data_IF_678636983879
#
_entry.id   IF_678636983879
#
_cell.length_a   1.000
_cell.length_b   1.000
_cell.length_c   1.000
_cell.angle_alpha   90.00
_cell.angle_beta   90.00
_cell.angle_gamma   90.00
#
_symmetry.space_group_name_H-M   'P 1'
#
loop_
_entity.id
_entity.type
_entity.pdbx_description
1 polymer ?
#
# COMPACT_ATOMS: atom_id res chain seq x y z
N UNK A 1 8.22 -21.13 -8.55
CA UNK A 1 7.76 -21.40 -7.42
C UNK A 1 5.94 -22.04 -6.98
N UNK A 2 5.69 -22.60 -6.09
CA UNK A 2 4.47 -22.89 -6.04
C UNK A 2 3.10 -22.52 -5.62
N UNK A 3 3.58 -20.85 -5.02
CA UNK A 3 2.79 -19.78 -5.03
C UNK A 3 3.45 -18.59 -4.98
N UNK A 4 3.16 -17.72 -5.62
CA UNK A 4 3.64 -16.53 -6.35
C UNK A 4 4.25 -15.63 -4.69
N UNK A 5 5.31 -15.36 -4.75
CA UNK A 5 6.08 -15.14 -3.41
C UNK A 5 7.09 -13.59 -4.19
N UNK A 6 6.81 -12.20 -3.63
CA UNK A 6 7.76 -11.08 -3.77
C UNK A 6 8.86 -11.44 -3.70
N UNK A 7 9.14 -11.76 -2.11
CA UNK A 7 10.17 -11.88 -1.29
C UNK A 7 10.93 -13.18 -1.72
N UNK A 8 10.50 -14.11 -2.16
CA UNK A 8 11.43 -15.20 -2.80
C UNK A 8 11.39 -15.01 -4.32
N UNK A 9 10.91 -14.29 -5.09
CA UNK A 9 11.44 -13.52 -6.44
C UNK A 9 12.74 -12.55 -5.94
N UNK A 10 12.67 -11.78 -5.42
CA UNK A 10 14.00 -10.77 -5.12
C UNK A 10 14.89 -11.60 -4.95
N UNK A 11 14.87 -12.40 -3.92
CA UNK A 11 15.67 -12.73 -3.39
C UNK A 11 16.65 -13.98 -4.65
N UNK A 12 16.00 -14.46 -5.24
CA UNK A 12 16.09 -15.86 -6.17
C UNK A 12 16.71 -14.89 -7.30
N UNK A 13 16.39 -13.90 -7.48
CA UNK A 13 16.39 -13.17 -8.79
C UNK A 13 18.07 -12.45 -8.50
N UNK A 14 18.33 -12.09 -7.49
CA UNK A 14 19.54 -11.75 -6.89
C UNK A 14 20.77 -12.41 -6.92
N UNK A 15 20.53 -13.33 -6.31
CA UNK A 15 21.14 -14.57 -6.13
C UNK A 15 21.17 -15.24 -7.41
N UNK A 16 20.87 -15.25 -8.30
CA UNK A 16 20.95 -15.94 -9.80
C UNK A 16 21.97 -15.46 -10.77
N UNK A 17 21.98 -13.51 -10.32
CA UNK A 17 22.68 -13.04 -10.99
C UNK A 17 24.31 -13.50 -11.37
N UNK A 18 24.60 -14.19 -10.25
CA UNK A 18 26.21 -14.46 -10.28
C UNK A 18 26.41 -15.88 -9.98
N UNK A 19 25.46 -16.39 -10.31
CA UNK A 19 25.51 -18.25 -9.95
C UNK A 19 26.02 -18.45 -11.16
N UNK A 20 26.77 -19.60 -11.17
CA UNK A 20 26.58 -20.59 -12.81
C UNK A 20 26.06 -21.18 -13.63
N UNK A 21 26.05 -20.50 -14.51
CA UNK A 21 24.97 -21.19 -15.62
C UNK A 21 23.56 -20.38 -15.65
N UNK A 22 22.03 -21.27 -16.33
CA UNK A 22 21.36 -20.13 -16.35
C UNK A 22 20.66 -20.71 -15.33
N UNK A 23 19.42 -19.76 -14.82
CA UNK A 23 18.45 -19.75 -13.78
C UNK A 23 16.96 -19.77 -14.41
N UNK A 24 15.69 -20.50 -14.08
CA UNK A 24 14.60 -19.97 -14.69
C UNK A 24 13.73 -20.03 -13.17
N UNK A 25 13.32 -18.74 -13.68
CA UNK A 25 12.49 -18.53 -12.40
C UNK A 25 10.74 -18.52 -12.78
N UNK A 26 10.32 -19.82 -12.69
CA UNK A 26 8.82 -19.89 -12.60
C UNK A 26 8.04 -19.18 -11.95
N UNK A 27 6.45 -19.00 -12.31
CA UNK A 27 5.58 -18.43 -11.77
C UNK A 27 6.15 -17.64 -10.34
N UNK A 28 6.85 -16.26 -11.47
CA UNK A 28 7.51 -14.99 -10.72
C UNK A 28 6.45 -14.04 -10.46
N UNK A 29 6.94 -13.40 -9.32
CA UNK A 29 5.86 -11.68 -8.87
C UNK A 29 6.21 -11.15 -9.88
N UNK A 30 5.34 -10.48 -10.37
CA UNK A 30 5.49 -9.58 -11.49
C UNK A 30 4.84 -7.82 -10.88
N UNK A 31 5.13 -7.55 -9.57
CA UNK A 31 5.11 -6.39 -8.60
C UNK A 31 6.58 -5.34 -9.13
N UNK A 32 5.47 -4.33 -9.89
CA UNK A 32 6.95 -3.16 -10.22
C UNK A 32 8.20 -3.32 -9.50
N UNK A 33 8.17 -3.77 -8.26
CA UNK A 33 9.54 -3.69 -7.66
C UNK A 33 10.62 -4.96 -8.17
N UNK A 34 10.07 -6.07 -8.98
CA UNK A 34 10.54 -6.64 -9.01
C UNK A 34 11.19 -6.84 -10.35
N UNK A 35 10.03 -6.05 -11.41
CA UNK A 35 10.68 -5.62 -12.87
C UNK A 35 12.15 -4.34 -12.77
N UNK A 36 12.07 -3.55 -11.36
CA UNK A 36 12.83 -2.28 -11.02
C UNK A 36 14.21 -2.92 -10.29
N UNK A 37 14.17 -3.54 -9.60
CA UNK A 37 14.81 -4.37 -9.31
C UNK A 37 16.06 -4.92 -10.65
N UNK A 38 15.32 -5.98 -11.51
CA UNK A 38 15.81 -6.59 -12.68
C UNK A 38 16.76 -5.84 -13.62
N UNK A 39 15.86 -4.48 -13.97
CA UNK A 39 16.41 -3.40 -14.47
C UNK A 39 17.81 -3.15 -13.89
N UNK A 40 17.78 -2.72 -12.95
CA UNK A 40 18.83 -2.04 -12.05
C UNK A 40 20.02 -3.16 -12.02
N UNK A 41 19.75 -4.44 -11.92
CA UNK A 41 20.39 -5.75 -12.34
C UNK A 41 21.22 -5.73 -13.71
N UNK A 42 20.57 -5.66 -14.65
CA UNK A 42 20.75 -5.26 -16.18
C UNK A 42 21.79 -4.04 -16.52
N UNK A 43 21.53 -3.05 -15.90
CA UNK A 43 22.29 -1.79 -15.92
C UNK A 43 23.64 -2.27 -15.40
N UNK A 44 23.74 -2.87 -14.39
CA UNK A 44 24.83 -3.25 -13.68
C UNK A 44 25.93 -4.77 -14.72
N UNK A 45 24.94 -4.88 -15.57
CA UNK A 45 25.65 -5.90 -16.73
C UNK A 45 25.17 -7.04 -16.50
N UNK A 46 23.80 -7.57 -15.39
CA UNK A 46 23.80 -8.53 -15.50
C UNK A 46 22.90 -9.11 -16.57
N UNK A 47 22.48 -10.16 -17.33
CA UNK A 47 21.83 -10.81 -18.53
C UNK A 47 20.45 -11.64 -17.58
N UNK A 48 19.47 -10.87 -18.16
CA UNK A 48 17.97 -11.00 -17.47
C UNK A 48 17.09 -11.04 -18.90
N UNK A 49 16.80 -11.49 -19.48
CA UNK A 49 15.08 -11.64 -20.25
C UNK A 49 13.76 -12.30 -19.77
N UNK A 50 12.69 -11.91 -19.77
CA UNK A 50 11.02 -11.94 -19.67
C UNK A 50 10.97 -11.08 -18.12
N UNK A 51 11.93 -9.96 -17.99
CA UNK A 51 11.45 -9.10 -17.02
C UNK A 51 10.18 -8.77 -17.43
N UNK A 52 8.72 -8.31 -16.52
CA UNK A 52 7.82 -7.85 -15.96
C UNK A 52 6.65 -9.00 -16.64
N UNK A 53 7.27 -9.97 -16.46
CA UNK A 53 6.39 -11.65 -17.04
C UNK A 53 6.66 -12.29 -15.91
N UNK A 54 5.78 -13.53 -15.84
CA UNK A 54 5.74 -14.84 -14.47
C UNK A 54 7.16 -15.60 -14.47
N UNK A 55 7.81 -15.78 -15.96
CA UNK A 55 9.15 -16.50 -16.41
C UNK A 55 10.26 -15.49 -16.61
N UNK A 56 11.49 -15.57 -15.45
CA UNK A 56 12.20 -14.69 -15.56
C UNK A 56 13.10 -16.00 -16.07
N UNK A 57 14.32 -15.53 -16.89
CA UNK A 57 15.39 -16.67 -17.35
C UNK A 57 16.85 -15.63 -16.95
N UNK A 58 17.58 -15.89 -15.90
CA UNK A 58 18.72 -14.76 -15.15
C UNK A 58 20.09 -15.87 -15.65
N UNK A 59 21.10 -15.86 -16.65
CA UNK A 59 22.24 -16.23 -17.35
C UNK A 59 23.24 -15.53 -15.86
N UNK A 60 23.94 -16.53 -15.60
CA UNK A 60 24.70 -15.97 -14.33
C UNK A 60 25.91 -15.56 -14.64
N UNK A 61 26.90 -14.64 -14.66
CA UNK A 61 27.77 -13.82 -15.09
C UNK A 61 29.17 -14.30 -13.59
N UNK A 62 29.87 -13.05 -14.48
CA UNK A 62 31.13 -13.48 -13.49
C UNK A 62 31.59 -12.11 -12.35
N UNK A 63 30.64 -11.46 -12.70
CA UNK A 63 31.07 -10.20 -12.27
C UNK A 63 29.76 -9.07 -12.39
N UNK A 64 29.66 -8.41 -11.24
CA UNK A 64 28.93 -7.06 -11.72
C UNK A 64 29.30 -5.72 -11.55
N UNK A 65 28.97 -4.84 -12.34
CA UNK A 65 29.74 -3.35 -12.19
C UNK A 65 28.79 -2.22 -11.11
N UNK A 66 29.20 -1.14 -11.06
CA UNK A 66 28.49 -0.07 -10.66
C UNK A 66 27.68 0.64 -11.92
N UNK A 67 26.67 0.96 -11.68
CA UNK A 67 25.27 1.93 -12.33
C UNK A 67 24.54 2.88 -11.76
N UNK A 68 24.11 3.61 -12.65
CA UNK A 68 22.71 4.86 -11.62
C UNK A 68 21.60 4.76 -12.57
N UNK A 69 20.76 4.22 -11.64
CA UNK A 69 19.51 3.66 -11.62
C UNK A 69 18.43 4.59 -10.70
N UNK A 70 17.46 4.81 -11.58
CA UNK A 70 16.53 5.53 -10.90
C UNK A 70 15.13 4.57 -10.12
N UNK A 71 14.80 4.47 -9.25
CA UNK A 71 14.19 3.76 -8.53
C UNK A 71 12.56 4.14 -8.48
N UNK A 72 11.88 3.56 -8.61
CA UNK A 72 9.76 3.65 -8.56
C UNK A 72 9.65 4.49 -7.70
N UNK A 73 8.80 4.94 -7.51
CA UNK A 73 8.33 5.59 -7.05
C UNK A 73 7.39 4.74 -6.13
N UNK A 74 7.45 5.17 -4.49
CA UNK A 74 6.55 4.10 -3.80
C UNK A 74 5.02 3.79 -4.10
N UNK A 75 4.48 3.00 -4.74
CA UNK A 75 3.56 3.11 -4.72
C UNK A 75 2.45 2.45 -3.50
N UNK A 76 3.06 1.82 -2.39
CA UNK A 76 2.07 1.74 -1.84
C UNK A 76 2.01 3.10 -0.55
N UNK A 77 2.73 3.64 -0.71
CA UNK A 77 3.17 5.13 -0.36
C UNK A 77 1.87 6.00 -0.83
N UNK A 78 1.86 6.24 -1.65
CA UNK A 78 1.38 6.94 -3.15
C UNK A 78 -0.18 6.21 -2.78
N UNK A 79 -0.26 5.19 -2.78
CA UNK A 79 -1.72 4.36 -2.50
C UNK A 79 -2.09 5.16 -0.80
N UNK A 80 -1.67 5.01 0.24
CA UNK A 80 -1.90 5.27 1.36
C UNK A 80 -1.99 7.01 1.39
N UNK A 81 -1.71 8.20 0.79
CA UNK A 81 -1.53 9.25 0.87
C UNK A 81 -3.00 9.54 0.13
N UNK A 82 -3.03 8.88 -1.21
CA UNK A 82 -4.53 9.11 -1.69
C UNK A 82 -5.70 8.48 -0.61
N UNK A 83 -5.53 7.81 0.02
CA UNK A 83 -6.44 7.10 1.02
C UNK A 83 -6.70 8.25 2.14
N UNK A 84 -5.83 8.60 2.54
CA UNK A 84 -5.45 9.72 3.63
C UNK A 84 -6.30 11.00 3.38
N UNK A 85 -6.21 11.33 2.11
CA UNK A 85 -6.88 12.13 0.99
C UNK A 85 -8.58 11.90 0.95
N UNK A 86 -8.99 10.91 0.56
CA UNK A 86 -10.17 10.09 0.76
C UNK A 86 -11.02 10.25 2.31
N UNK A 87 -10.29 9.83 2.99
CA UNK A 87 -10.55 9.79 4.20
C UNK A 87 -10.52 11.29 4.68
N UNK A 88 -9.58 12.11 5.14
CA UNK A 88 -10.14 13.68 5.50
C UNK A 88 -10.67 14.16 4.66
N UNK A 89 -11.20 14.45 3.43
CA UNK A 89 -11.52 15.48 2.17
C UNK A 89 -10.35 16.24 1.83
N UNK A 90 -10.82 16.97 0.65
CA UNK A 90 -9.70 18.40 0.22
C UNK A 90 -9.04 17.35 -1.11
N UNK A 91 -7.97 18.07 -1.76
CA UNK A 91 -7.59 18.29 -2.55
C UNK A 91 -5.85 18.40 -2.81
N UNK A 92 -5.28 17.02 -3.19
CA UNK A 92 -3.71 16.58 -3.44
C UNK A 92 -3.41 16.19 -4.46
N UNK A 93 -2.16 16.82 -4.75
CA UNK A 93 -1.43 16.56 -6.11
C UNK A 93 -0.23 15.29 -5.51
N UNK A 94 -0.48 14.21 -5.51
CA UNK A 94 0.49 12.83 -5.67
C UNK A 94 1.69 13.29 -6.53
N UNK A 95 2.72 14.21 -5.89
CA UNK A 95 3.67 14.59 -7.18
C UNK A 95 4.79 13.15 -7.56
N UNK A 96 5.12 12.72 -8.69
CA UNK A 96 6.00 11.67 -9.65
C UNK A 96 5.32 10.75 -8.99
N UNK A 97 4.12 10.17 -8.71
CA UNK A 97 2.94 8.97 -8.57
C UNK A 97 2.82 8.79 -9.98
N UNK A 98 2.78 7.43 -10.21
CA UNK A 98 2.58 6.59 -11.55
C UNK A 98 1.66 5.72 -11.40
N UNK A 99 0.36 6.06 -12.25
CA UNK A 99 -0.90 5.40 -12.31
C UNK A 99 -0.69 3.87 -12.31
N UNK A 100 -0.05 3.81 -13.50
CA UNK A 100 0.29 1.88 -13.79
C UNK A 100 0.73 1.13 -12.80
N UNK A 101 1.60 1.79 -11.44
CA UNK A 101 2.36 0.95 -10.64
C UNK A 101 0.71 0.60 -9.32
N UNK A 102 -0.32 1.41 -9.31
CA UNK A 102 -1.10 1.24 -8.46
C UNK A 102 -2.55 1.26 -8.85
N UNK A 103 -2.97 0.71 -10.59
CA UNK A 103 -4.42 0.72 -11.00
C UNK A 103 -5.26 0.27 -9.98
N UNK A 104 -5.58 -1.16 -9.52
CA UNK A 104 -6.21 -1.46 -8.97
C UNK A 104 -6.71 -0.60 -7.74
N UNK A 105 -5.85 -0.08 -7.33
CA UNK A 105 -6.15 0.93 -5.89
C UNK A 105 -6.72 2.17 -6.50
N UNK A 106 -6.28 2.89 -7.81
CA UNK A 106 -6.86 3.71 -7.90
C UNK A 106 -8.78 3.76 -8.24
N UNK A 107 -8.80 2.69 -9.07
CA UNK A 107 -10.25 1.93 -9.68
C UNK A 107 -10.76 2.10 -8.34
N UNK A 108 -10.24 1.06 -7.08
CA UNK A 108 -11.25 1.04 -5.51
C UNK A 108 -11.64 2.21 -5.43
N UNK A 109 -10.64 3.45 -5.05
CA UNK A 109 -10.72 4.82 -4.64
C UNK A 109 -12.04 5.66 -5.70
N UNK A 110 -11.77 5.65 -6.61
CA UNK A 110 -12.91 6.57 -7.96
C UNK A 110 -14.52 5.41 -7.93
N UNK A 111 -14.12 3.89 -7.35
CA UNK A 111 -15.70 3.62 -7.27
C UNK A 111 -16.45 3.84 -5.49
N UNK A 112 -15.01 3.78 -4.69
CA UNK A 112 -15.40 4.54 -3.26
C UNK A 112 -15.81 6.25 -3.78
N UNK A 113 -16.09 7.00 -5.13
CA UNK A 113 -16.77 8.11 -4.99
C UNK A 113 -15.17 9.27 -4.80
N UNK A 114 -14.25 8.74 -4.75
CA UNK A 114 -12.78 9.77 -4.79
C UNK A 114 -12.26 9.86 -6.09
N UNK A 115 -12.47 11.30 -6.97
CA UNK A 115 -11.80 11.45 -8.21
C UNK A 115 -10.44 11.24 -7.74
N UNK A 116 -10.41 10.78 -9.03
CA UNK A 116 -8.85 10.30 -8.98
C UNK A 116 -8.28 10.78 -10.54
N UNK A 117 -7.21 11.58 -10.76
CA UNK A 117 -7.09 12.27 -12.29
C UNK A 117 -5.32 12.29 -12.61
N UNK A 118 -5.27 11.12 -13.26
CA UNK A 118 -3.63 11.67 -13.99
C UNK A 118 -3.42 12.57 -14.17
N UNK A 119 -2.45 13.42 -14.05
CA UNK A 119 -1.47 14.55 -14.49
C UNK A 119 -0.63 14.26 -14.77
N UNK A 120 0.43 15.14 -15.49
CA UNK A 120 1.31 14.88 -16.62
C UNK A 120 2.72 15.19 -15.24
N UNK A 121 2.42 15.41 -13.85
CA UNK A 121 3.34 16.29 -12.81
C UNK A 121 2.68 14.47 -11.55
N UNK A 122 1.79 13.71 -11.83
CA UNK A 122 1.69 12.80 -10.72
C UNK A 122 0.34 12.50 -11.25
N UNK A 123 -0.30 11.95 -9.85
CA UNK A 123 -2.01 11.69 -9.68
C UNK A 123 -2.78 12.89 -8.86
N UNK A 124 -3.75 13.32 -8.58
CA UNK A 124 -4.54 14.43 -8.03
C UNK A 124 -5.87 13.70 -7.46
N UNK A 125 -5.80 13.90 -6.08
CA UNK A 125 -6.80 12.65 -5.63
C UNK A 125 -7.60 13.75 -4.85
N UNK A 126 -9.11 13.82 -5.26
CA UNK A 126 -9.55 14.78 -4.30
C UNK A 126 -11.28 14.38 -3.84
N UNK A 127 -11.62 14.29 -2.47
CA UNK A 127 -12.21 14.47 -2.25
C UNK A 127 -13.42 15.62 -1.67
N UNK A 128 -14.95 15.94 -2.28
CA UNK A 128 -15.22 17.30 -1.88
C UNK A 128 -16.66 16.98 -1.09
N UNK A 129 -16.71 16.41 0.02
CA UNK A 129 -17.70 16.28 0.98
C UNK A 129 -18.42 15.42 0.56
N UNK A 130 -18.69 14.88 -0.48
CA UNK A 130 -19.58 13.58 -0.61
C UNK A 130 -19.01 12.46 0.43
N UNK A 131 -19.92 11.90 0.46
CA UNK A 131 -19.81 10.46 1.74
C UNK A 131 -19.85 9.52 0.56
N UNK A 132 -18.22 8.55 1.05
CA UNK A 132 -17.93 7.52 0.38
C UNK A 132 -18.88 5.80 0.25
N UNK A 133 -18.44 6.04 -1.13
CA UNK A 133 -19.56 4.75 -1.06
C UNK A 133 -18.79 3.54 -0.78
N UNK A 134 -19.54 2.26 -0.10
CA UNK A 134 -19.03 0.66 -0.22
C UNK A 134 -18.46 0.22 -0.98
N UNK A 135 -17.19 -0.42 -0.87
CA UNK A 135 -16.77 -1.23 -1.68
C UNK A 135 -16.71 -2.92 -1.72
N UNK A 136 -16.76 -3.66 -2.21
CA UNK A 136 -15.88 -4.82 -2.45
C UNK A 136 -14.52 -5.30 -3.48
N UNK A 137 -13.45 -5.79 -2.87
CA UNK A 137 -12.55 -5.77 -2.95
C UNK A 137 -12.06 -7.29 -2.47
N UNK A 138 -11.14 -7.72 -3.35
CA UNK A 138 -10.35 -9.01 -3.04
C UNK A 138 -8.94 -8.71 -3.66
N UNK A 139 -7.92 -8.60 -2.07
CA UNK A 139 -6.50 -8.50 -2.61
C UNK A 139 -5.88 -9.75 -3.87
N UNK A 140 -5.49 -9.71 -4.05
CA UNK A 140 -4.54 -10.26 -5.19
C UNK A 140 -3.21 -9.96 -5.46
N UNK A 141 -2.21 -10.61 -6.02
CA UNK A 141 -1.23 -10.53 -6.91
C UNK A 141 -1.06 -9.41 -7.67
N UNK A 142 -0.09 -8.29 -7.93
CA UNK A 142 -0.13 -7.63 -8.94
C UNK A 142 -0.28 -7.88 -10.82
N UNK A 143 -1.74 -7.77 -11.33
CA UNK A 143 -1.76 -6.49 -11.44
C UNK A 143 -2.71 -6.02 -10.18
N UNK A 144 -3.78 -7.01 -9.32
CA UNK A 144 -4.89 -6.73 -8.57
C UNK A 144 -4.30 -5.69 -7.32
N UNK A 145 -5.39 -5.86 -6.52
CA UNK A 145 -5.75 -4.95 -5.43
C UNK A 145 -4.06 -5.91 -4.36
N UNK A 146 -3.16 -4.76 -3.94
CA UNK A 146 -2.33 -4.93 -3.19
C UNK A 146 -2.67 -5.57 -1.74
N UNK A 147 -2.54 -6.44 -1.07
CA UNK A 147 -2.36 -6.88 0.25
C UNK A 147 -1.36 -5.44 1.18
N UNK A 148 -0.83 -4.78 0.35
CA UNK A 148 -0.23 -3.44 1.34
C UNK A 148 -0.97 -2.65 1.56
N UNK A 149 -2.05 -2.38 1.19
CA UNK A 149 -3.06 -1.24 1.21
C UNK A 149 -4.15 -2.01 1.90
N UNK A 150 -4.58 -2.94 2.55
CA UNK A 150 -5.85 -3.53 2.68
C UNK A 150 -5.80 -2.85 4.01
N UNK A 151 -5.24 -2.83 4.72
CA UNK A 151 -5.59 -1.98 6.05
C UNK A 151 -6.10 -0.54 5.92
N UNK A 152 -5.25 0.02 5.10
CA UNK A 152 -5.72 1.53 4.53
C UNK A 152 -7.12 1.26 3.66
N UNK A 153 -7.22 0.77 3.25
CA UNK A 153 -8.70 0.74 2.67
C UNK A 153 -9.85 -0.04 3.52
N UNK A 154 -9.41 -0.69 4.84
CA UNK A 154 -10.50 -1.09 5.44
C UNK A 154 -10.63 -0.20 6.10
N UNK A 155 -9.50 0.88 6.73
CA UNK A 155 -9.85 2.24 7.84
C UNK A 155 -10.57 3.41 6.98
N UNK A 156 -10.57 3.18 5.57
CA UNK A 156 -11.33 4.16 4.92
C UNK A 156 -12.93 3.45 4.53
N UNK A 157 -13.24 2.68 4.53
CA UNK A 157 -13.93 1.88 4.81
C UNK A 157 -15.22 2.06 5.70
N UNK A 158 -14.43 2.44 6.74
CA UNK A 158 -14.96 3.00 8.12
C UNK A 158 -16.39 3.89 8.06
N UNK A 159 -16.02 4.73 7.18
CA UNK A 159 -16.02 6.27 6.89
C UNK A 159 -17.40 5.58 5.84
N UNK A 160 -17.43 5.00 4.63
CA UNK A 160 -18.35 4.73 3.90
C UNK A 160 -19.78 4.68 4.00
N UNK A 161 -20.81 4.76 2.91
CA UNK A 161 -22.26 4.74 3.07
C UNK A 161 -23.18 3.26 2.84
N UNK A 162 -22.89 2.70 3.74
CA UNK A 162 -23.33 1.46 3.84
C UNK A 162 -22.18 0.26 4.47
N UNK A 163 -22.08 -1.51 3.60
CA UNK A 163 -21.15 -1.85 3.76
C UNK A 163 -20.29 -2.31 2.90
N UNK A 164 -19.23 -2.58 3.15
CA UNK A 164 -18.06 -2.98 2.69
C UNK A 164 -17.79 -4.48 2.78
N UNK A 165 -16.93 -5.18 2.01
CA UNK A 165 -16.46 -6.04 1.99
C UNK A 165 -14.85 -5.98 1.46
N UNK A 166 -14.25 -6.82 2.38
CA UNK A 166 -12.36 -6.91 1.97
C UNK A 166 -11.79 -8.39 2.52
N UNK A 167 -11.50 -9.22 1.23
CA UNK A 167 -11.00 -10.34 1.42
C UNK A 167 -9.66 -10.44 1.13
N UNK A 168 -9.15 -10.80 2.40
CA UNK A 168 -7.38 -11.13 2.20
C UNK A 168 -7.36 -12.41 1.49
N UNK A 169 -6.88 -12.82 0.13
CA UNK A 169 -6.11 -13.84 0.14
C UNK A 169 -4.63 -14.60 -0.29
N UNK A 170 -3.96 -13.01 0.52
CA UNK A 170 -2.21 -13.40 0.16
C UNK A 170 -1.66 -13.62 1.64
N UNK A 171 -2.14 -12.99 2.40
CA UNK A 171 -1.48 -13.39 3.76
C UNK A 171 -2.64 -13.85 4.71
N UNK A 172 -2.82 -14.72 5.60
CA UNK A 172 -3.22 -15.75 6.38
C UNK A 172 -3.03 -14.78 8.00
N UNK A 173 -4.60 -14.37 8.08
CA UNK A 173 -4.62 -13.64 9.68
C UNK A 173 -4.29 -12.04 9.72
N UNK A 174 -3.91 -11.26 8.53
CA UNK A 174 -3.28 -9.98 8.06
C UNK A 174 -4.98 -9.02 8.48
N UNK A 175 -5.65 -9.40 9.96
CA UNK A 175 -6.15 -8.98 10.66
C UNK A 175 -6.02 -7.59 11.73
N UNK A 176 -5.12 -7.74 12.32
CA UNK A 176 -4.81 -6.91 13.36
C UNK A 176 -5.14 -5.83 13.82
N UNK A 177 -5.54 -4.73 12.68
CA UNK A 177 -5.77 -3.55 13.29
C UNK A 177 -6.90 -3.29 13.03
N UNK A 178 -7.86 -4.33 13.28
CA UNK A 178 -9.73 -4.13 13.19
C UNK A 178 -10.12 -4.23 14.52
N UNK A 179 -9.30 -4.59 15.66
CA UNK A 179 -9.46 -4.88 16.95
C UNK A 179 -9.22 -3.13 17.67
N UNK A 180 -7.81 -2.43 17.16
CA UNK A 180 -7.27 -1.13 16.86
C UNK A 180 -8.31 -0.20 16.58
N UNK A 181 -9.10 -0.49 15.19
CA UNK A 181 -10.14 0.62 14.04
C UNK A 181 -11.39 0.57 15.29
N UNK A 182 -11.57 -0.62 15.90
CA UNK A 182 -12.83 -0.81 16.65
C UNK A 182 -12.47 0.39 17.65
N UNK A 183 -11.78 0.36 18.72
CA UNK A 183 -11.34 1.32 19.15
C UNK A 183 -11.84 2.73 19.37
N UNK A 184 -11.28 3.30 17.76
CA UNK A 184 -12.06 4.45 17.77
C UNK A 184 -13.64 4.32 16.92
N UNK A 185 -14.60 3.53 17.41
CA UNK A 185 -15.65 3.19 16.99
C UNK A 185 -16.63 2.50 15.41
N UNK A 186 -14.93 2.10 15.07
CA UNK A 186 -15.68 1.15 13.88
C UNK A 186 -16.06 -0.05 13.88
N UNK A 187 -16.91 -0.30 12.83
CA UNK A 187 -18.14 -1.97 13.27
C UNK A 187 -17.61 -2.37 11.99
N UNK A 188 -16.35 -3.47 12.37
CA UNK A 188 -16.22 -4.26 11.15
C UNK A 188 -16.37 -5.87 12.10
N UNK A 189 -16.97 -6.74 10.97
CA UNK A 189 -16.78 -8.27 11.36
C UNK A 189 -16.21 -9.43 10.73
N UNK A 190 -15.25 -10.21 11.08
CA UNK A 190 -14.27 -10.90 10.38
C UNK A 190 -15.02 -12.07 10.45
N UNK A 191 -14.95 -13.01 8.93
CA UNK A 191 -15.31 -14.42 8.77
C UNK A 191 -14.33 -14.98 8.66
N UNK A 192 -13.41 -15.42 8.42
CA UNK A 192 -12.54 -16.27 7.87
C UNK A 192 -11.30 -15.06 7.09
N UNK A 193 -11.49 -15.32 5.68
CA UNK A 193 -10.23 -14.51 5.37
C UNK A 193 -11.33 -12.83 4.78
N UNK A 194 -12.18 -12.92 5.20
CA UNK A 194 -12.97 -11.52 4.80
C UNK A 194 -13.70 -10.75 5.80
N UNK A 195 -13.03 -9.73 5.58
CA UNK A 195 -14.07 -8.71 6.72
C UNK A 195 -15.17 -7.59 6.47
N UNK A 196 -16.15 -7.96 7.13
CA UNK A 196 -17.58 -6.92 6.60
C UNK A 196 -17.60 -5.70 7.42
N UNK A 197 -17.49 -4.64 6.70
CA UNK A 197 -17.22 -3.10 7.32
C UNK A 197 -18.61 -2.26 7.23
N UNK A 198 -19.15 -2.25 8.60
CA UNK A 198 -20.40 -1.11 8.34
C UNK A 198 -19.59 -0.12 8.92
N UNK A 199 -20.24 0.94 7.47
CA UNK A 199 -19.87 3.05 7.97
C UNK A 199 -20.27 3.47 8.90
N UNK A 200 -19.67 3.80 9.82
CA UNK A 200 -20.30 4.65 10.67
C UNK A 200 -20.44 5.82 10.58
N UNK A 201 -21.29 7.02 11.30
CA UNK A 201 -21.20 8.56 10.71
C UNK A 201 -19.96 9.08 11.60
N UNK A 202 -19.34 8.70 12.25
CA UNK A 202 -18.48 9.39 13.13
C UNK A 202 -17.45 8.07 13.52
N UNK A 203 -16.30 8.42 13.61
CA UNK A 203 -14.98 7.89 14.44
C UNK A 203 -14.52 8.81 15.71
N UNK A 204 -14.44 7.71 16.90
CA UNK A 204 -14.19 9.09 18.20
C UNK A 204 -12.65 8.93 17.96
N UNK A 205 -11.84 9.74 18.31
CA UNK A 205 -10.04 9.40 19.35
C UNK A 205 -10.39 8.51 20.39
N UNK A 206 -9.26 7.73 20.41
CA UNK A 206 -8.80 7.01 20.90
C UNK A 206 -7.22 6.75 21.57
N UNK A 207 -6.36 6.23 22.53
CA UNK A 207 -5.50 5.47 22.63
C UNK A 207 -5.91 4.30 21.66
N UNK A 208 -4.70 4.37 20.39
CA UNK A 208 -4.65 3.23 19.95
C UNK A 208 -3.00 2.22 19.67
N UNK A 209 -2.77 1.07 19.51
CA UNK A 209 -1.08 0.49 19.09
C UNK A 209 -1.31 0.30 18.04
N UNK A 210 0.09 0.24 17.25
CA UNK A 210 0.66 0.23 16.21
C UNK A 210 1.18 -1.08 16.41
N UNK A 211 1.05 -1.97 15.39
CA UNK A 211 1.48 -3.38 16.19
C UNK A 211 2.33 -4.03 14.93
N UNK A 212 2.27 -3.42 13.80
CA UNK A 212 2.75 -3.57 12.05
C UNK A 212 3.03 -2.23 11.49
N UNK A 213 3.72 -2.21 10.13
CA UNK A 213 3.77 -0.75 9.42
C UNK A 213 2.58 -0.57 8.60
N UNK A 214 1.78 -1.48 8.17
CA UNK A 214 0.96 -1.71 7.33
C UNK A 214 -0.24 -0.95 8.18
N UNK A 215 -0.98 -1.80 9.72
CA UNK A 215 -1.83 -1.84 10.46
C UNK A 215 -1.51 -0.42 11.18
N UNK A 216 -0.11 -0.06 11.29
CA UNK A 216 0.12 1.19 12.21
C UNK A 216 -0.35 2.61 11.31
N UNK A 217 -0.43 2.59 9.80
CA UNK A 217 -0.22 3.56 9.15
C UNK A 217 -2.27 3.55 8.49
N UNK A 218 -3.17 2.52 9.01
CA UNK A 218 -4.01 2.67 9.16
C UNK A 218 -5.13 3.33 10.02
N UNK A 219 -4.43 3.35 11.02
CA UNK A 219 -5.00 4.04 12.32
C UNK A 219 -4.18 5.35 12.24
N UNK A 220 -3.55 5.82 11.86
CA UNK A 220 -3.50 7.38 11.43
C UNK A 220 -4.52 7.75 10.28
N UNK A 221 -4.84 7.06 9.11
CA UNK A 221 -5.47 7.49 8.14
C UNK A 221 -7.12 7.49 9.29
N UNK A 222 -7.12 6.56 9.95
CA UNK A 222 -8.53 6.75 10.54
C UNK A 222 -8.67 7.72 11.75
N UNK A 223 -7.55 8.94 12.29
CA UNK A 223 -7.22 9.13 13.38
C UNK A 223 -7.52 10.68 12.39
N UNK A 224 -7.43 10.94 11.38
CA UNK A 224 -7.37 12.04 10.17
C UNK A 224 -9.10 12.59 9.92
N UNK A 225 -10.00 11.64 10.49
CA UNK A 225 -11.38 11.62 10.49
C UNK A 225 -12.28 11.62 11.68
N UNK A 226 -11.50 11.11 12.66
CA UNK A 226 -11.62 10.71 14.21
C UNK A 226 -12.47 12.43 15.15
N UNK A 227 -13.73 12.42 15.52
CA UNK A 227 -13.68 13.60 16.56
C UNK A 227 -13.16 13.35 17.95
N UNK A 228 -11.83 14.66 18.07
CA UNK A 228 -11.42 14.26 19.31
C UNK A 228 -9.47 14.09 19.36
N UNK A 229 -9.05 13.56 20.01
CA UNK A 229 -7.64 13.18 19.53
C UNK A 229 -7.47 11.92 20.05
N UNK A 230 -6.96 11.50 18.59
CA UNK A 230 -6.11 10.12 18.47
C UNK A 230 -4.82 9.66 18.75
N UNK A 231 -4.36 9.00 19.74
CA UNK A 231 -2.94 8.65 19.63
C UNK A 231 -2.58 7.89 19.41
N UNK A 232 -1.44 7.68 18.20
CA UNK A 232 -1.33 6.01 17.88
C UNK A 232 0.43 5.56 18.79
N UNK A 233 0.50 4.86 19.78
CA UNK A 233 2.01 4.22 20.18
C UNK A 233 2.57 3.57 19.33
N UNK A 234 3.27 3.23 19.70
CA UNK A 234 4.67 2.58 18.71
C UNK A 234 4.93 3.18 17.59
N UNK A 235 4.74 3.86 17.27
CA UNK A 235 4.97 4.29 15.45
C UNK A 235 6.22 4.17 15.09
N UNK A 236 7.24 3.90 15.58
CA UNK A 236 8.53 3.33 14.80
C UNK A 236 8.09 1.79 14.05
N UNK A 237 6.95 1.72 14.08
CA UNK A 237 6.69 0.64 13.09
C UNK A 237 6.47 1.68 11.73
N UNK A 238 5.71 2.67 11.48
CA UNK A 238 5.57 3.53 10.20
C UNK A 238 7.51 4.21 9.82
N UNK A 239 8.26 4.72 10.48
CA UNK A 239 9.34 5.06 10.32
C UNK A 239 10.11 3.69 9.13
N UNK A 240 9.63 2.58 8.96
CA UNK A 240 10.18 1.67 8.23
C UNK A 240 9.63 1.43 6.97
N UNK A 241 8.71 2.36 6.76
CA UNK A 241 7.99 2.53 5.24
C UNK A 241 7.38 4.02 4.71
N UNK A 242 7.49 4.55 6.07
CA UNK A 242 6.73 6.26 5.32
C UNK A 242 8.18 7.23 6.56
N UNK A 243 8.49 7.68 5.49
CA UNK A 243 9.09 8.78 5.66
C UNK A 243 8.72 10.07 6.09
N UNK A 244 9.05 10.25 7.47
CA UNK A 244 8.24 11.78 8.24
C UNK A 244 6.33 12.14 7.69
N UNK A 245 6.17 11.23 7.89
CA UNK A 245 4.75 10.71 7.82
C UNK A 245 3.81 12.07 8.24
N UNK A 246 3.74 12.20 9.44
CA UNK A 246 3.31 13.74 10.11
C UNK A 246 3.58 14.50 9.61
N UNK A 247 5.04 14.94 9.14
CA UNK A 247 5.02 16.48 8.65
C UNK A 247 4.61 16.16 7.41
N UNK A 248 5.05 15.49 6.37
CA UNK A 248 4.14 15.94 5.08
C UNK A 248 2.38 15.81 5.49
N UNK A 249 2.00 15.25 5.68
CA UNK A 249 -0.03 15.66 6.75
C UNK A 249 0.35 16.89 7.11
N UNK A 250 0.52 17.16 7.94
CA UNK A 250 0.57 18.37 8.55
C UNK A 250 0.83 19.53 7.43
N UNK A 251 1.77 19.31 6.55
CA UNK A 251 1.93 20.38 5.21
C UNK A 251 0.84 20.34 4.61
N UNK A 252 -0.32 19.51 4.42
CA UNK A 252 -1.15 19.41 3.92
C UNK A 252 -2.34 19.76 4.45
N UNK A 253 -2.28 20.05 5.72
CA UNK A 253 -3.08 20.95 6.73
C UNK A 253 -3.45 20.00 8.04
N UNK A 254 -3.38 18.90 7.73
CA UNK A 254 -3.67 17.96 8.78
C UNK A 254 -3.47 18.43 10.32
N UNK A 255 -4.23 17.99 11.19
CA UNK A 255 -3.38 18.58 12.32
C UNK A 255 -2.95 16.90 13.58
N UNK A 256 -1.95 17.00 12.86
CA UNK A 256 -0.87 15.72 13.44
C UNK A 256 0.05 16.13 14.21
N UNK A 257 0.62 15.53 14.97
CA UNK A 257 2.47 15.92 15.40
C UNK A 257 2.78 14.65 16.02
N UNK A 258 4.16 14.46 15.65
CA UNK A 258 4.75 13.51 16.62
C UNK A 258 5.23 14.12 18.04
N UNK A 259 5.01 13.44 19.20
CA UNK A 259 5.32 13.67 20.58
C UNK A 259 6.19 12.56 20.81
N UNK A 260 7.28 12.99 21.16
CA UNK A 260 8.43 12.16 21.80
C UNK A 260 7.94 12.19 23.92
N UNK A 261 8.10 10.39 23.93
CA UNK A 261 8.06 10.26 25.42
C UNK A 261 9.36 10.87 26.14
#
# INVERSE_FOLDING_TARGET
>A
FPKISVGATHTVLMAATLARGTTIIENAAQEPEIGDVARCLVAMGAKISGIDSERLVIEGVTSLHGATHEVLPDRIETGTYAMAVAMAGGDVLLQNARPELLQAALDVLAQAGVAVTPTNEGIRIARNGAGLMPVEVATAPFPGFPTDLQAQLMALMTRAKGTSRITETIFENRFMHVQELARLGAHIKLDGDTATIEGVDKLKGAPVMATDLRASVSLVIAGLAAEGETTVNRVYHLDRGFERLEDKLAACGAAIARISD
#
